data_IF_459864613846
#
_entry.id   IF_459864613846
#
_cell.length_a   1.000
_cell.length_b   1.000
_cell.length_c   1.000
_cell.angle_alpha   90.00
_cell.angle_beta   90.00
_cell.angle_gamma   90.00
#
_symmetry.space_group_name_H-M   'P 1'
#
loop_
_entity.id
_entity.type
_entity.pdbx_description
1 polymer ?
#
# COMPACT_ATOMS: atom_id res chain seq x y z
N UNK A 1 4.40 17.80 15.16
CA UNK A 1 3.50 16.93 14.11
C UNK A 1 3.54 17.29 12.99
N UNK A 2 4.05 16.48 11.92
CA UNK A 2 4.63 16.81 10.65
C UNK A 2 3.40 16.57 10.01
N UNK A 3 3.26 17.14 8.89
CA UNK A 3 3.03 17.45 7.20
C UNK A 3 3.02 16.01 6.84
N UNK A 4 2.09 15.34 6.29
CA UNK A 4 2.43 14.01 5.29
C UNK A 4 2.15 14.94 3.51
N UNK A 5 3.36 14.25 2.74
CA UNK A 5 3.79 14.30 1.96
C UNK A 5 2.26 13.37 1.07
N UNK A 6 1.56 13.88 -0.19
CA UNK A 6 1.36 12.79 -0.90
C UNK A 6 1.49 11.93 -1.85
N UNK A 7 1.86 10.48 -1.97
CA UNK A 7 1.54 9.61 -2.76
C UNK A 7 0.29 9.29 -3.76
N UNK A 8 0.63 8.64 -4.85
CA UNK A 8 -0.66 8.09 -5.57
C UNK A 8 -0.03 6.78 -6.19
N UNK A 9 -1.02 5.46 -6.50
CA UNK A 9 -0.93 4.50 -7.06
C UNK A 9 -1.15 4.82 -8.44
N UNK A 10 -0.37 5.18 -9.80
CA UNK A 10 -0.62 5.18 -10.77
C UNK A 10 -0.88 5.10 -11.60
N UNK A 11 -1.70 3.72 -11.33
CA UNK A 11 -2.79 3.63 -12.46
C UNK A 11 -4.72 4.06 -11.41
N UNK A 12 -4.84 4.72 -10.79
CA UNK A 12 -5.81 5.35 -10.35
C UNK A 12 -5.93 6.58 -10.82
N UNK A 13 -4.72 6.83 -11.70
CA UNK A 13 -4.90 7.81 -12.81
C UNK A 13 -5.26 7.40 -13.85
N UNK A 14 -4.15 6.63 -14.24
CA UNK A 14 -3.67 6.23 -16.15
C UNK A 14 -2.74 4.90 -15.89
N UNK A 15 -2.97 3.43 -16.74
CA UNK A 15 -2.61 2.48 -17.35
C UNK A 15 -0.97 3.45 -17.79
N UNK A 16 -1.01 4.72 -18.31
CA UNK A 16 -0.16 5.43 -19.17
C UNK A 16 0.67 6.15 -18.00
N UNK A 17 2.04 5.69 -17.41
CA UNK A 17 2.60 6.11 -17.00
C UNK A 17 3.02 8.00 -16.62
N UNK A 18 3.27 8.18 -18.54
CA UNK A 18 3.45 9.56 -18.81
C UNK A 18 1.98 10.13 -18.35
N UNK A 19 1.00 9.60 -18.83
CA UNK A 19 -0.18 10.58 -18.56
C UNK A 19 -0.47 10.43 -16.87
N UNK A 20 -0.15 9.60 -16.39
CA UNK A 20 -0.62 9.36 -14.85
C UNK A 20 -0.02 10.48 -14.03
N UNK A 21 1.61 10.65 -14.54
CA UNK A 21 2.58 11.95 -14.17
C UNK A 21 2.07 13.29 -14.39
N UNK A 22 1.59 13.19 -15.55
CA UNK A 22 1.19 14.25 -16.45
C UNK A 22 0.21 15.18 -15.59
N UNK A 23 -0.68 14.21 -15.19
CA UNK A 23 -2.25 14.97 -14.26
C UNK A 23 -1.44 14.86 -12.19
N UNK A 24 -0.56 14.02 -12.17
CA UNK A 24 -0.30 14.04 -10.36
C UNK A 24 0.36 15.38 -10.41
N UNK A 25 1.24 15.63 -11.25
CA UNK A 25 2.50 17.12 -11.53
C UNK A 25 1.84 18.33 -11.56
N UNK A 26 0.53 18.05 -12.58
CA UNK A 26 -0.35 18.86 -12.38
C UNK A 26 -1.08 19.41 -10.89
N UNK A 27 -1.38 18.56 -10.49
CA UNK A 27 -1.94 18.28 -8.69
C UNK A 27 -0.70 18.55 -7.55
N UNK A 28 0.64 19.13 -8.29
CA UNK A 28 1.61 18.92 -6.74
C UNK A 28 2.13 17.42 -6.30
N UNK A 29 1.61 16.36 -6.91
CA UNK A 29 2.37 15.24 -6.69
C UNK A 29 3.60 14.76 -7.17
N UNK A 30 4.48 14.27 -6.64
CA UNK A 30 5.65 13.31 -6.82
C UNK A 30 5.95 12.36 -6.43
N UNK A 31 5.77 11.73 -5.56
CA UNK A 31 5.48 10.52 -4.90
C UNK A 31 4.25 9.07 -5.60
N UNK A 32 5.09 8.37 -6.44
CA UNK A 32 4.07 7.31 -7.43
C UNK A 32 4.53 6.01 -6.62
N UNK A 33 2.99 5.38 -6.79
CA UNK A 33 3.32 3.32 -6.53
C UNK A 33 3.03 3.09 -7.42
N UNK A 34 3.90 1.83 -8.24
CA UNK A 34 3.46 1.30 -9.12
C UNK A 34 2.84 0.09 -8.66
N UNK A 35 1.58 -0.41 -10.15
CA UNK A 35 0.98 -1.43 -10.07
C UNK A 35 0.57 -2.06 -10.98
N UNK A 36 -0.56 -1.28 -12.12
CA UNK A 36 -0.43 -2.50 -13.44
C UNK A 36 -0.11 -0.68 -14.16
N UNK A 37 0.15 -1.01 -15.21
CA UNK A 37 0.67 -0.27 -16.59
C UNK A 37 0.14 -1.16 -17.73
N UNK A 38 0.18 -0.17 -19.34
CA UNK A 38 -0.59 -0.30 -20.08
C UNK A 38 -0.22 -2.39 -20.56
N UNK A 39 0.59 -2.61 -20.38
CA UNK A 39 1.07 -3.92 -20.51
C UNK A 39 0.57 -4.99 -19.28
N UNK A 40 0.90 -4.61 -18.86
CA UNK A 40 0.03 -5.62 -17.45
C UNK A 40 0.51 -5.12 -16.24
N UNK A 41 0.90 -6.16 -15.44
CA UNK A 41 1.23 -5.77 -13.73
C UNK A 41 2.81 -5.92 -13.35
N UNK A 42 3.13 -4.60 -12.80
CA UNK A 42 4.40 -4.98 -12.17
C UNK A 42 4.60 -6.23 -11.67
N UNK A 43 5.99 -7.14 -12.00
CA UNK A 43 6.98 -6.73 -12.91
C UNK A 43 6.48 -7.06 -14.31
N UNK A 44 5.52 -7.91 -14.51
CA UNK A 44 5.47 -8.30 -16.22
C UNK A 44 4.93 -7.56 -16.99
N UNK A 45 5.72 -6.56 -17.21
CA UNK A 45 5.33 -5.49 -17.81
C UNK A 45 6.80 -4.89 -19.38
N UNK A 46 6.46 -4.41 -20.28
CA UNK A 46 6.96 -4.13 -20.97
C UNK A 46 7.96 -3.31 -21.03
N UNK A 47 8.89 -3.37 -21.26
CA UNK A 47 10.49 -3.13 -21.31
C UNK A 47 10.94 -1.43 -21.46
N UNK A 48 9.70 -1.36 -22.91
CA UNK A 48 9.56 -0.02 -23.07
C UNK A 48 8.94 0.98 -22.21
N UNK A 49 7.90 0.50 -21.65
CA UNK A 49 7.41 0.93 -20.39
C UNK A 49 7.82 1.30 -19.03
N UNK A 50 9.29 0.48 -19.01
CA UNK A 50 10.06 0.72 -18.11
C UNK A 50 11.14 2.18 -18.38
N UNK A 51 11.75 1.92 -19.55
CA UNK A 51 12.41 2.88 -19.89
C UNK A 51 11.99 4.23 -20.25
N UNK A 52 10.68 4.71 -20.21
CA UNK A 52 10.38 5.45 -20.38
C UNK A 52 9.57 6.12 -19.01
N UNK A 53 9.35 5.37 -17.63
CA UNK A 53 9.21 5.49 -16.44
C UNK A 53 10.65 6.00 -16.04
N UNK A 54 11.70 5.23 -16.22
CA UNK A 54 13.28 5.59 -15.81
C UNK A 54 13.15 6.94 -16.60
N UNK A 55 13.34 7.63 -17.55
CA UNK A 55 13.25 8.62 -18.06
C UNK A 55 12.84 9.89 -17.32
N UNK A 56 11.84 9.64 -16.86
CA UNK A 56 11.28 10.33 -16.65
C UNK A 56 11.71 10.75 -14.91
N UNK A 57 11.64 9.53 -14.05
CA UNK A 57 12.70 9.67 -12.75
C UNK A 57 14.33 10.38 -12.86
N UNK A 58 14.44 10.31 -13.88
CA UNK A 58 15.93 11.28 -13.98
C UNK A 58 15.35 12.59 -14.60
N UNK A 59 14.55 13.15 -15.40
CA UNK A 59 14.87 14.29 -15.68
C UNK A 59 13.51 15.40 -14.59
N UNK A 60 12.74 14.51 -13.92
CA UNK A 60 11.72 14.95 -13.10
C UNK A 60 12.30 14.73 -12.08
N UNK A 61 11.70 15.89 -11.05
CA UNK A 61 11.61 15.32 -9.89
C UNK A 61 10.49 15.23 -8.80
N UNK A 62 10.65 13.10 -9.22
CA UNK A 62 9.51 12.72 -8.89
C UNK A 62 10.16 11.59 -8.55
N UNK A 63 9.23 10.08 -7.77
CA UNK A 63 9.87 9.61 -7.12
C UNK A 63 8.45 8.42 -7.00
N UNK A 64 9.14 7.12 -7.70
CA UNK A 64 8.30 6.18 -7.01
C UNK A 64 8.57 5.58 -5.69
N UNK A 65 8.16 5.16 -4.98
CA UNK A 65 7.95 4.68 -3.25
C UNK A 65 7.70 3.30 -2.75
N UNK A 66 6.82 2.90 -3.93
CA UNK A 66 6.85 1.44 -3.51
C UNK A 66 6.39 0.71 -5.12
N UNK A 67 6.73 -0.86 -5.27
CA UNK A 67 5.76 -1.84 -6.05
C UNK A 67 5.00 -2.74 -5.39
N UNK A 68 3.89 -2.86 -5.93
CA UNK A 68 2.50 -3.69 -5.61
C UNK A 68 2.80 -4.93 -6.83
N UNK A 69 3.43 -6.15 -6.82
CA UNK A 69 2.98 -7.30 -7.75
C UNK A 69 2.28 -7.75 -7.88
N UNK A 70 1.09 -7.86 -6.30
CA UNK A 70 0.00 -8.87 -6.27
C UNK A 70 0.42 -10.45 -5.93
N UNK A 71 1.71 -10.25 -5.31
CA UNK A 71 2.07 -11.38 -4.53
C UNK A 71 1.29 -12.14 -3.31
N UNK A 72 0.85 -13.16 -3.28
CA UNK A 72 0.65 -14.09 -2.03
C UNK A 72 -0.74 -13.61 -1.75
N UNK A 73 -1.33 -13.66 -2.91
CA UNK A 73 -2.84 -13.44 -3.00
C UNK A 73 -4.02 -14.70 -2.93
N UNK A 74 -3.11 -15.68 -3.19
CA UNK A 74 -3.69 -17.30 -3.22
C UNK A 74 -3.83 -18.22 -1.74
N UNK A 75 -4.49 -18.96 -1.80
CA UNK A 75 -4.74 -19.37 -0.66
C UNK A 75 -3.49 -20.63 0.39
N UNK A 76 -3.17 -20.82 1.42
CA UNK A 76 -2.11 -21.80 1.41
C UNK A 76 -2.83 -23.65 0.66
N UNK A 77 -3.78 -23.74 0.38
CA UNK A 77 -3.83 -24.66 -0.62
C UNK A 77 -3.21 -24.67 -2.14
N UNK A 78 -3.43 -23.36 -2.19
CA UNK A 78 -2.02 -23.30 -3.48
C UNK A 78 -0.81 -23.01 -4.11
N UNK A 79 -0.11 -24.19 -2.80
CA UNK A 79 0.94 -23.65 -2.62
C UNK A 79 2.14 -23.66 -4.21
N UNK A 80 2.03 -24.32 -5.07
CA UNK A 80 2.23 -24.38 -6.45
C UNK A 80 2.78 -22.38 -6.95
N UNK A 81 1.27 -21.82 -6.74
CA UNK A 81 0.93 -20.22 -6.95
C UNK A 81 1.92 -19.55 -5.92
N UNK A 82 1.89 -19.96 -4.78
CA UNK A 82 2.55 -19.36 -3.62
C UNK A 82 4.15 -19.79 -3.86
N UNK A 83 4.52 -20.60 -4.15
CA UNK A 83 5.95 -20.82 -4.52
C UNK A 83 6.43 -20.30 -5.85
N UNK A 84 5.57 -20.20 -6.82
CA UNK A 84 5.71 -19.18 -8.08
C UNK A 84 6.62 -18.37 -7.60
N UNK A 85 5.40 -17.76 -6.96
CA UNK A 85 5.66 -16.11 -6.27
C UNK A 85 6.56 -15.91 -5.22
N UNK A 86 6.84 -16.69 -4.80
CA UNK A 86 8.18 -16.69 -3.97
C UNK A 86 9.60 -16.60 -4.67
N UNK A 87 9.60 -17.84 -5.51
CA UNK A 87 10.64 -18.34 -6.21
C UNK A 87 11.23 -17.78 -7.58
N UNK A 88 10.16 -16.99 -7.71
CA UNK A 88 10.08 -16.51 -9.45
C UNK A 88 9.61 -15.07 -9.54
N UNK A 89 8.41 -14.61 -9.32
CA UNK A 89 7.51 -13.16 -9.44
C UNK A 89 8.38 -12.49 -8.10
N UNK A 90 8.56 -12.60 -6.82
CA UNK A 90 9.52 -11.96 -6.01
C UNK A 90 10.85 -11.41 -6.68
N UNK A 91 11.80 -12.09 -6.91
CA UNK A 91 13.31 -11.79 -7.88
C UNK A 91 12.78 -10.76 -8.65
N UNK A 92 12.37 -11.08 -9.68
CA UNK A 92 11.60 -9.82 -10.32
C UNK A 92 10.98 -8.94 -10.02
N UNK A 93 10.02 -8.93 -9.00
CA UNK A 93 9.58 -7.55 -8.45
C UNK A 93 11.00 -6.82 -7.99
N UNK A 94 11.87 -7.33 -6.88
CA UNK A 94 13.04 -7.16 -6.52
C UNK A 94 13.55 -6.20 -7.37
N UNK A 95 14.37 -7.10 -8.54
CA UNK A 95 15.20 -6.69 -9.58
C UNK A 95 14.64 -5.21 -10.12
N UNK A 96 13.28 -5.25 -10.35
CA UNK A 96 12.77 -4.33 -11.12
C UNK A 96 13.09 -2.99 -9.62
N UNK A 97 12.77 -3.30 -8.53
CA UNK A 97 12.94 -2.44 -7.56
C UNK A 97 13.93 -1.54 -7.28
N UNK A 98 14.89 -2.42 -7.37
CA UNK A 98 16.49 -2.37 -7.91
C UNK A 98 16.92 -1.37 -9.02
N UNK A 99 16.66 -1.62 -10.07
CA UNK A 99 16.39 -0.60 -11.38
C UNK A 99 15.61 0.30 -11.44
N UNK A 100 14.80 1.10 -10.94
CA UNK A 100 13.82 2.33 -10.42
C UNK A 100 14.48 2.80 -8.77
N UNK A 101 15.37 2.28 -8.30
CA UNK A 101 15.73 2.58 -6.92
C UNK A 101 14.40 2.61 -6.11
N UNK A 102 14.07 1.74 -6.00
CA UNK A 102 12.36 1.22 -5.23
C UNK A 102 13.24 0.88 -3.87
N UNK A 103 12.49 1.02 -2.67
CA UNK A 103 12.68 0.40 -1.49
C UNK A 103 11.36 -0.51 -0.77
N UNK A 104 10.77 -0.78 -1.48
CA UNK A 104 9.66 -1.27 -0.75
C UNK A 104 8.86 -1.58 -2.13
N UNK A 105 8.48 -3.66 -1.38
CA UNK A 105 7.76 -3.85 -2.46
C UNK A 105 6.65 -4.37 -1.70
N UNK A 106 5.12 -4.44 -2.06
CA UNK A 106 4.07 -4.39 -1.14
C UNK A 106 3.72 -6.39 -1.78
N UNK A 107 3.15 -6.43 -0.59
CA UNK A 107 2.59 -8.22 -0.83
C UNK A 107 1.57 -8.38 -0.03
N UNK A 108 1.00 -9.16 -0.22
CA UNK A 108 -0.78 -9.71 0.66
C UNK A 108 -0.26 -10.67 1.39
N UNK A 109 -0.99 -11.02 2.96
CA UNK A 109 -1.30 -11.99 3.87
C UNK A 109 -1.98 -12.87 3.35
N UNK A 110 -1.88 -13.59 2.30
CA UNK A 110 -2.34 -15.33 1.90
C UNK A 110 -4.31 -14.76 2.32
N UNK A 111 -4.59 -15.51 1.24
CA UNK A 111 -6.23 -15.43 0.99
C UNK A 111 -6.74 -16.25 2.09
N UNK A 112 -6.96 -16.24 2.65
CA UNK A 112 -8.36 -16.86 3.83
C UNK A 112 -8.95 -18.44 3.25
N UNK A 113 -8.67 -19.52 3.71
CA UNK A 113 -9.61 -20.73 3.36
C UNK A 113 -10.79 -20.97 4.76
N UNK A 114 -11.77 -21.51 4.28
CA UNK A 114 -12.90 -22.23 5.56
C UNK A 114 -11.67 -23.35 6.21
N UNK A 115 -11.93 -22.75 7.17
CA UNK A 115 -11.31 -23.92 8.26
C UNK A 115 -9.83 -23.37 8.87
N UNK A 116 -10.00 -22.71 10.09
CA UNK A 116 -8.52 -22.65 10.68
C UNK A 116 -7.52 -23.52 11.22
N UNK A 117 -6.37 -23.70 10.18
CA UNK A 117 -5.59 -24.56 10.47
C UNK A 117 -4.23 -23.91 10.98
N UNK A 118 -3.72 -24.17 12.32
CA UNK A 118 -2.40 -23.46 12.60
C UNK A 118 -1.24 -23.86 12.18
N UNK A 119 -1.63 -25.19 11.49
CA UNK A 119 -0.14 -25.52 10.79
C UNK A 119 -0.15 -24.72 9.26
N UNK A 120 -1.10 -24.24 8.46
CA UNK A 120 -0.88 -23.28 7.57
C UNK A 120 -0.37 -22.29 7.87
N UNK A 121 -0.97 -21.40 9.03
CA UNK A 121 -0.61 -19.76 9.93
C UNK A 121 1.45 -20.24 10.11
N UNK A 122 1.53 -20.93 10.53
CA UNK A 122 2.90 -21.33 10.08
C UNK A 122 3.39 -21.16 9.59
N UNK A 123 3.03 -21.47 8.19
CA UNK A 123 3.75 -21.84 6.53
C UNK A 123 3.53 -20.47 6.11
N UNK A 124 2.52 -19.85 6.27
CA UNK A 124 2.31 -18.15 5.94
C UNK A 124 3.75 -17.18 6.22
N UNK A 125 4.04 -17.57 7.56
CA UNK A 125 5.27 -17.04 8.27
C UNK A 125 6.34 -17.53 7.72
N UNK A 126 6.47 -18.91 7.64
CA UNK A 126 7.83 -18.89 6.63
C UNK A 126 8.15 -17.92 5.53
N UNK A 127 7.03 -18.14 4.77
CA UNK A 127 6.88 -17.46 3.43
C UNK A 127 7.41 -15.89 3.71
N UNK A 128 6.64 -15.41 4.51
CA UNK A 128 6.91 -14.04 4.70
C UNK A 128 7.96 -13.87 5.17
N UNK A 129 8.68 -14.35 6.08
CA UNK A 129 10.29 -14.47 6.39
C UNK A 129 11.18 -14.85 5.41
N UNK A 130 11.02 -15.78 4.79
CA UNK A 130 12.04 -15.93 3.27
C UNK A 130 11.62 -14.65 1.93
N UNK A 131 10.77 -14.24 2.02
CA UNK A 131 10.27 -12.91 1.06
C UNK A 131 11.52 -11.88 1.84
N UNK A 132 11.19 -11.64 3.34
CA UNK A 132 11.54 -10.61 3.54
C UNK A 132 13.50 -10.59 3.70
N UNK A 133 14.44 -11.82 3.96
CA UNK A 133 15.88 -12.26 3.46
C UNK A 133 15.73 -12.14 2.19
N UNK A 134 14.90 -12.15 1.07
CA UNK A 134 15.78 -12.43 0.17
C UNK A 134 15.64 -10.74 -0.25
N UNK A 135 14.57 -9.88 -0.04
CA UNK A 135 14.10 -8.70 -0.07
C UNK A 135 15.38 -7.38 0.97
N UNK A 136 16.05 -8.34 1.98
CA UNK A 136 17.34 -7.54 2.74
C UNK A 136 18.54 -7.31 1.48
N UNK A 137 18.81 -8.44 0.61
CA UNK A 137 19.77 -8.40 -0.16
C UNK A 137 19.44 -7.50 -1.33
N UNK A 138 18.51 -6.96 -1.62
CA UNK A 138 18.46 -5.67 -2.45
C UNK A 138 18.03 -4.57 -1.66
N UNK A 139 18.37 -4.36 -0.47
CA UNK A 139 17.82 -3.21 0.29
C UNK A 139 16.43 -2.74 0.61
N UNK A 140 15.71 -4.04 0.23
CA UNK A 140 14.33 -3.62 -0.05
C UNK A 140 13.86 -3.82 1.46
N UNK A 141 12.71 -2.86 1.98
CA UNK A 141 11.63 -3.54 3.11
C UNK A 141 10.36 -4.12 1.92
N UNK A 142 9.93 -5.01 2.86
CA UNK A 142 8.90 -6.03 2.38
C UNK A 142 7.47 -5.30 3.09
N UNK A 143 6.48 -4.79 2.22
CA UNK A 143 5.14 -4.17 3.11
C UNK A 143 4.13 -4.98 2.90
N UNK A 144 3.80 -5.62 3.88
CA UNK A 144 2.60 -6.51 4.16
C UNK A 144 0.93 -5.97 4.04
N UNK A 145 0.57 -5.85 2.78
CA UNK A 145 -1.01 -5.06 3.23
C UNK A 145 -2.23 -5.61 3.89
N UNK A 146 -2.92 -5.43 4.95
CA UNK A 146 -3.91 -5.53 5.21
C UNK A 146 -5.29 -5.75 4.27
N UNK A 147 -5.77 -6.98 4.20
CA UNK A 147 -6.99 -6.86 3.01
C UNK A 147 -8.16 -7.39 3.53
N UNK A 148 -9.09 -7.54 3.22
CA UNK A 148 -9.99 -8.41 4.04
C UNK A 148 -10.29 -9.54 2.91
N UNK A 149 -10.56 -10.41 3.82
CA UNK A 149 -10.18 -12.22 3.64
C UNK A 149 -9.54 -12.53 3.44
N UNK A 150 -8.52 -11.97 3.59
CA UNK A 150 -6.76 -12.23 4.05
C UNK A 150 -6.39 -13.11 5.23
N UNK A 151 -5.33 -13.77 6.18
CA UNK A 151 -4.77 -14.05 7.34
C UNK A 151 -4.30 -12.22 7.57
N UNK A 152 -3.80 -11.88 7.22
CA UNK A 152 -4.08 -10.32 7.12
C UNK A 152 -4.74 -9.03 7.21
N UNK A 153 -5.95 -9.61 7.74
CA UNK A 153 -7.29 -8.20 7.38
C UNK A 153 -7.29 -7.66 8.17
N UNK A 154 -7.08 -7.52 9.52
CA UNK A 154 -6.98 -6.38 10.11
C UNK A 154 -5.47 -5.93 10.88
N UNK A 155 -5.44 -4.69 11.23
CA UNK A 155 -4.24 -3.98 12.15
C UNK A 155 -3.87 -5.02 12.78
N UNK A 156 -4.60 -5.68 13.67
CA UNK A 156 -4.06 -6.51 14.88
C UNK A 156 -3.38 -7.97 14.43
N UNK A 157 -4.25 -8.23 13.46
CA UNK A 157 -3.68 -9.70 13.18
C UNK A 157 -2.84 -9.23 11.84
N UNK A 158 -2.54 -8.49 10.94
CA UNK A 158 -1.07 -8.13 10.42
C UNK A 158 0.08 -7.52 11.72
N UNK A 159 -0.39 -7.00 12.58
CA UNK A 159 0.76 -6.63 13.25
C UNK A 159 1.52 -8.36 13.95
N UNK A 160 0.73 -8.54 14.72
CA UNK A 160 0.50 -10.45 15.56
C UNK A 160 1.58 -11.09 14.35
N UNK A 161 1.40 -11.25 13.23
CA UNK A 161 2.04 -12.09 12.45
C UNK A 161 3.43 -11.27 11.83
N UNK A 162 3.78 -10.41 11.98
CA UNK A 162 4.83 -9.52 11.70
C UNK A 162 5.93 -8.97 12.50
N UNK A 163 4.95 -9.30 14.33
CA UNK A 163 5.68 -9.21 15.47
C UNK A 163 6.44 -10.96 15.51
N UNK A 164 5.94 -11.50 15.31
CA UNK A 164 6.16 -13.23 15.42
C UNK A 164 7.08 -13.52 14.60
N UNK A 165 7.35 -13.03 13.21
CA UNK A 165 8.03 -13.21 12.19
C UNK A 165 9.00 -12.91 13.23
N UNK A 166 9.63 -11.24 12.88
CA UNK A 166 10.62 -10.31 13.82
C UNK A 166 11.98 -10.24 12.63
N UNK A 167 11.25 -9.88 11.81
CA UNK A 167 11.87 -8.92 10.80
C UNK A 167 12.37 -7.86 10.35
N UNK A 168 14.00 -7.19 10.61
CA UNK A 168 13.42 -5.89 10.21
C UNK A 168 12.74 -5.14 9.01
N UNK A 169 12.74 -5.56 8.22
CA UNK A 169 12.60 -5.01 6.84
C UNK A 169 10.93 -5.46 6.76
N UNK A 170 10.48 -6.13 7.24
CA UNK A 170 9.04 -6.17 7.20
C UNK A 170 8.11 -5.45 7.91
N UNK A 171 7.05 -4.84 7.08
CA UNK A 171 6.93 -3.63 7.52
C UNK A 171 5.05 -3.92 7.07
N UNK A 172 4.00 -2.72 7.58
CA UNK A 172 3.13 -3.01 7.18
C UNK A 172 2.24 -1.97 5.98
N UNK A 173 1.78 -2.25 4.76
CA UNK A 173 1.49 -1.44 3.92
C UNK A 173 -0.34 -1.44 5.02
N UNK A 174 -0.62 -0.17 5.63
CA UNK A 174 -1.66 -0.37 6.28
C UNK A 174 -3.29 0.96 5.47
N UNK A 175 -4.17 -0.41 5.48
CA UNK A 175 -5.59 0.13 4.72
C UNK A 175 -6.41 0.14 5.77
N UNK A 176 -6.72 1.56 6.47
CA UNK A 176 -7.74 1.74 7.34
C UNK A 176 -9.41 1.25 6.39
N UNK A 177 -9.70 1.22 5.03
CA UNK A 177 -11.04 0.78 4.41
C UNK A 177 -10.72 -0.70 4.51
N UNK A 178 -9.99 -1.53 4.06
CA UNK A 178 -9.40 -2.69 4.40
C UNK A 178 -9.90 -3.42 6.19
N UNK A 179 -9.54 -3.32 6.64
CA UNK A 179 -9.78 -3.07 8.15
C UNK A 179 -10.78 -2.73 8.52
N UNK A 180 -11.85 -1.56 8.16
CA UNK A 180 -12.98 -1.41 8.24
C UNK A 180 -14.02 -2.67 8.30
N UNK A 181 -14.03 -3.46 7.52
CA UNK A 181 -14.26 -4.35 6.86
C UNK A 181 -14.32 -5.99 8.08
N UNK A 182 -13.63 -5.46 8.77
CA UNK A 182 -13.05 -6.56 9.39
C UNK A 182 -14.14 -6.22 10.70
N UNK A 183 -15.01 -5.67 11.40
CA UNK A 183 -15.06 -4.81 12.39
C UNK A 183 -14.33 -4.54 13.48
N UNK A 184 -12.98 -4.25 13.12
CA UNK A 184 -11.96 -3.55 13.94
C UNK A 184 -12.32 -1.85 13.98
N UNK A 185 -11.41 -1.14 15.38
CA UNK A 185 -11.66 0.13 15.51
C UNK A 185 -10.77 0.48 14.75
N UNK A 186 -10.70 1.52 13.65
CA UNK A 186 -9.58 1.93 12.99
C UNK A 186 -8.28 2.74 13.80
N UNK A 187 -8.88 3.02 14.91
CA UNK A 187 -8.09 3.81 15.99
C UNK A 187 -6.99 2.67 16.68
N UNK A 188 -8.14 1.56 16.59
CA UNK A 188 -7.12 -0.26 17.73
C UNK A 188 -6.21 -0.58 16.23
N UNK A 189 -6.48 -0.61 15.26
CA UNK A 189 -6.17 -0.93 14.31
C UNK A 189 -4.42 -0.47 13.29
N UNK A 190 -5.20 0.89 13.63
CA UNK A 190 -3.73 1.96 13.89
C UNK A 190 -2.61 1.71 14.91
N UNK A 191 -3.15 1.18 16.39
CA UNK A 191 -2.20 1.87 17.23
C UNK A 191 -1.43 0.19 17.14
N UNK A 192 -1.82 -0.76 16.30
CA UNK A 192 -1.13 -2.39 16.22
C UNK A 192 0.41 -2.36 15.27
N UNK A 193 -0.82 -1.53 14.16
CA UNK A 193 0.41 -1.36 13.27
C UNK A 193 1.51 -0.22 13.19
N UNK A 194 1.50 0.91 14.23
CA UNK A 194 1.99 2.65 14.02
C UNK A 194 3.60 2.44 13.94
N UNK A 195 4.10 1.34 15.11
CA UNK A 195 5.58 0.99 14.98
C UNK A 195 6.17 0.12 13.80
N UNK A 196 5.01 -0.85 12.96
CA UNK A 196 5.69 -1.48 11.90
C UNK A 196 5.33 -0.57 10.47
N UNK A 197 5.08 0.77 10.74
CA UNK A 197 4.42 1.32 9.11
C UNK A 197 5.50 1.71 8.56
N UNK A 198 5.35 1.07 6.86
CA UNK A 198 6.14 1.52 5.85
C UNK A 198 5.39 2.46 5.36
N UNK A 199 3.96 2.11 4.99
CA UNK A 199 3.27 2.72 4.29
C UNK A 199 1.91 2.71 4.57
N UNK A 200 0.75 3.65 3.72
CA UNK A 200 -0.52 3.88 4.51
C UNK A 200 -1.50 3.97 3.11
N UNK A 201 -2.14 3.64 2.76
CA UNK A 201 -3.20 3.50 1.60
C UNK A 201 -4.50 4.21 1.59
N UNK A 202 -5.11 5.35 0.90
CA UNK A 202 -5.75 6.43 1.36
C UNK A 202 -6.91 5.61 0.55
N UNK A 203 -8.23 4.94 1.27
CA UNK A 203 -9.70 4.85 0.34
C UNK A 203 -9.97 4.40 1.30
N UNK A 204 -11.49 5.34 0.93
CA UNK A 204 -12.49 5.12 1.11
C UNK A 204 -13.77 3.90 0.95
N UNK A 205 -14.69 4.04 1.58
CA UNK A 205 -16.09 3.03 1.14
C UNK A 205 -17.00 3.54 1.83
N UNK A 206 -18.23 3.25 1.84
CA UNK A 206 -19.33 3.35 2.07
C UNK A 206 -19.58 2.43 3.01
N UNK A 207 -20.76 3.00 4.19
CA UNK A 207 -20.93 1.60 5.40
C UNK A 207 -21.31 0.93 4.93
N UNK A 208 -21.10 -0.56 5.32
CA UNK A 208 -22.06 -1.90 4.62
C UNK A 208 -20.64 -3.11 4.55
N UNK A 209 -21.10 -4.31 4.34
CA UNK A 209 -20.40 -5.12 4.27
C UNK A 209 -19.85 -5.73 3.37
N UNK A 210 -19.25 -5.07 2.54
CA UNK A 210 -18.04 -4.70 1.02
C UNK A 210 -18.10 -3.38 0.81
N UNK A 211 -16.53 -3.69 0.46
CA UNK A 211 -15.84 -2.21 -0.41
C UNK A 211 -16.54 -1.97 -1.30
N UNK A 212 -17.14 -0.65 -1.16
CA UNK A 212 -18.11 0.61 -2.89
C UNK A 212 -17.25 1.24 -2.12
N UNK A 213 -16.44 1.78 -3.08
CA UNK A 213 -15.21 2.72 -3.22
C UNK A 213 -15.98 3.92 -3.40
N UNK A 214 -15.85 4.92 -2.58
CA UNK A 214 -15.87 6.30 -2.93
C UNK A 214 -14.85 7.19 -2.50
N UNK A 215 -15.02 8.84 -2.87
CA UNK A 215 -14.22 9.69 -2.83
C UNK A 215 -13.85 9.83 -1.49
N UNK A 216 -12.66 9.97 -1.21
CA UNK A 216 -12.32 10.27 0.41
C UNK A 216 -13.21 11.68 0.91
N UNK A 217 -13.30 10.83 2.30
CA UNK A 217 -14.99 12.00 3.06
C UNK A 217 -16.09 11.76 3.15
N UNK A 218 -16.56 11.07 1.67
CA UNK A 218 -18.19 10.56 1.33
C UNK A 218 -18.14 9.21 1.73
N UNK A 219 -17.22 8.76 2.62
CA UNK A 219 -17.48 7.23 2.94
C UNK A 219 -17.76 7.04 4.78
N UNK A 220 -17.18 6.40 5.01
CA UNK A 220 -17.34 5.51 6.63
C UNK A 220 -16.03 5.40 7.31
N UNK A 221 -14.78 5.90 6.46
CA UNK A 221 -13.62 5.83 7.47
C UNK A 221 -13.06 7.07 7.84
N UNK A 222 -13.09 7.17 8.83
CA UNK A 222 -12.48 8.81 10.16
C UNK A 222 -11.08 9.08 9.60
N UNK A 223 -10.97 9.38 7.98
CA UNK A 223 -9.40 10.15 7.90
C UNK A 223 -9.37 11.05 8.45
N UNK A 224 -9.91 11.51 9.13
CA UNK A 224 -9.52 12.98 9.54
C UNK A 224 -8.68 12.55 11.21
N UNK A 225 -9.29 11.47 12.45
CA UNK A 225 -8.77 11.00 12.69
C UNK A 225 -7.57 10.33 12.74
N UNK A 226 -7.79 9.10 11.29
CA UNK A 226 -6.42 8.52 11.25
C UNK A 226 -5.08 9.53 10.54
N UNK A 227 -5.31 10.59 9.80
CA UNK A 227 -4.52 11.78 9.33
C UNK A 227 -3.64 12.02 11.08
N UNK A 228 -4.43 12.55 11.98
CA UNK A 228 -4.58 12.61 12.82
C UNK A 228 -3.61 12.24 13.67
N UNK A 229 -3.74 11.11 14.05
CA UNK A 229 -2.66 10.13 14.53
C UNK A 229 -1.18 9.97 13.62
N UNK A 230 -1.50 9.46 12.94
CA UNK A 230 -0.02 9.62 11.67
C UNK A 230 0.80 10.55 11.63
N UNK A 231 0.11 11.66 11.82
CA UNK A 231 0.75 12.97 11.89
C UNK A 231 1.64 13.50 12.88
N UNK A 232 0.67 13.19 14.34
CA UNK A 232 1.16 13.11 15.26
C UNK A 232 2.06 12.42 15.49
N UNK A 233 2.28 11.19 15.16
CA UNK A 233 3.24 9.93 15.84
C UNK A 233 4.69 10.01 14.71
N UNK A 234 4.36 10.42 13.47
CA UNK A 234 5.86 11.26 13.03
C UNK A 234 6.27 9.79 11.90
N UNK A 235 5.75 8.45 12.07
CA UNK A 235 6.37 7.18 11.79
C UNK A 235 6.96 6.80 10.82
N UNK A 236 6.13 7.87 9.57
CA UNK A 236 6.08 7.98 8.22
C UNK A 236 6.30 9.52 7.57
N UNK A 237 6.49 9.48 6.46
CA UNK A 237 6.63 10.78 6.09
C UNK A 237 5.38 11.22 4.87
N UNK A 238 4.79 10.43 4.17
CA UNK A 238 3.89 9.96 3.11
C UNK A 238 2.66 9.23 3.50
N UNK A 239 1.45 9.43 2.64
CA UNK A 239 0.61 8.45 2.63
C UNK A 239 0.20 8.50 0.95
N UNK A 240 -0.21 7.07 0.37
CA UNK A 240 -0.13 6.88 -0.87
C UNK A 240 -1.78 7.09 -1.40
N UNK A 241 -2.38 7.70 -2.11
CA UNK A 241 -3.84 7.42 -2.36
C UNK A 241 -3.82 6.48 -3.61
N UNK A 242 -5.48 5.74 -3.16
CA UNK A 242 -5.22 4.43 -3.54
C UNK A 242 -7.41 4.48 -4.23
N UNK A 243 -7.45 5.20 -5.22
CA UNK A 243 -8.95 5.58 -5.69
C UNK A 243 -10.30 4.69 -5.20
N UNK A 244 -9.65 4.14 -6.36
CA UNK A 244 -10.88 3.00 -6.84
C UNK A 244 -12.04 3.02 -6.70
N UNK A 245 -12.26 4.50 -7.43
CA UNK A 245 -14.13 4.45 -7.68
C UNK A 245 -13.64 5.69 -8.57
N UNK A 246 -14.83 5.43 -9.87
CA UNK A 246 -14.42 6.40 -11.18
C UNK A 246 -16.09 7.69 -11.44
N UNK A 247 -15.24 8.57 -12.12
CA UNK A 247 -14.02 8.14 -13.13
C UNK A 247 -12.93 8.76 -12.59
N UNK A 248 -12.03 8.08 -12.61
CA UNK A 248 -10.42 8.06 -11.94
C UNK A 248 -9.69 8.87 -11.65
N UNK A 249 -9.53 10.15 -12.56
CA UNK A 249 -8.65 11.02 -12.87
C UNK A 249 -9.70 12.42 -11.92
N UNK A 250 -11.18 12.33 -12.03
CA UNK A 250 -11.69 13.04 -11.12
C UNK A 250 -12.06 12.69 -9.59
N UNK A 251 -11.78 11.58 -9.19
CA UNK A 251 -11.90 11.02 -8.30
C UNK A 251 -10.30 11.06 -7.43
N UNK A 252 -9.71 10.98 -8.17
CA UNK A 252 -8.41 10.93 -7.40
C UNK A 252 -7.90 12.36 -7.41
N UNK A 253 -8.28 13.31 -8.26
CA UNK A 253 -8.17 14.74 -7.90
C UNK A 253 -8.57 15.26 -6.85
N UNK A 254 -10.43 14.63 -6.25
CA UNK A 254 -10.73 14.97 -5.25
C UNK A 254 -10.38 14.64 -3.96
N UNK A 255 -9.98 13.19 -3.95
CA UNK A 255 -8.97 12.62 -2.92
C UNK A 255 -7.51 13.46 -2.56
N UNK A 256 -6.79 13.98 -3.55
CA UNK A 256 -5.69 14.66 -3.15
C UNK A 256 -6.43 16.09 -2.37
N UNK A 257 -7.50 16.59 -3.20
CA UNK A 257 -8.01 17.68 -2.44
C UNK A 257 -8.19 17.72 -1.21
N UNK A 258 -9.12 17.03 -0.78
CA UNK A 258 -10.15 16.24 0.76
C UNK A 258 -8.78 16.12 1.21
N UNK A 259 -7.77 15.12 1.15
CA UNK A 259 -6.73 14.79 2.06
C UNK A 259 -5.42 16.43 2.30
N UNK A 260 -5.65 16.97 1.71
CA UNK A 260 -5.13 18.31 1.80
C UNK A 260 -6.06 18.98 2.56
N UNK A 261 -6.79 19.15 2.49
CA UNK A 261 -7.66 20.23 3.50
C UNK A 261 -7.96 19.42 4.96
N UNK A 262 -7.94 18.33 5.02
CA UNK A 262 -7.86 17.53 6.40
C UNK A 262 -6.62 17.87 6.80
N UNK A 263 -5.80 17.64 6.59
CA UNK A 263 -4.08 18.12 6.70
C UNK A 263 -4.28 19.87 7.34
N UNK A 264 -4.44 20.52 6.74
CA UNK A 264 -5.07 22.04 7.01
C UNK A 264 -5.81 22.15 8.21
N UNK A 265 -6.66 21.53 8.19
CA UNK A 265 -7.71 21.40 9.87
C UNK A 265 -7.48 20.91 10.94
N UNK A 266 -6.08 19.56 10.10
CA UNK A 266 -5.84 18.94 11.51
C UNK A 266 -4.79 20.42 12.08
N UNK A 267 -4.08 20.93 11.26
CA UNK A 267 -2.61 21.83 12.24
C UNK A 267 -3.00 22.97 12.38
N UNK A 268 -4.69 23.65 11.90
CA UNK A 268 -5.30 24.78 12.63
C UNK A 268 -5.53 24.15 13.80
N UNK A 269 -6.06 23.18 14.15
CA UNK A 269 -6.70 23.14 15.24
C UNK A 269 -5.34 22.25 16.58
N UNK A 270 -4.16 22.30 15.26
CA UNK A 270 -3.05 22.16 16.56
C UNK A 270 -2.41 23.70 17.07
N UNK A 271 -2.80 24.53 16.36
CA UNK A 271 -2.32 25.72 16.71
C UNK A 271 -3.03 26.62 17.82
N UNK A 272 -4.47 26.14 17.41
CA UNK A 272 -5.27 27.16 18.32
C UNK A 272 -5.28 26.48 20.12
N UNK A 273 -5.07 24.99 20.03
CA UNK A 273 -5.15 24.50 21.23
C UNK A 273 -3.65 24.00 22.09
#
# INVERSE_FOLDING_TARGET
MKRLELGIVSDEISLNFEEAFRYANAWGIRLFELRNLLSGRVPFVEASEIRSIESILKNEDVQVTAISPGLFKAPMSQRKVLDADLRENLPRALELAERLDVKKVILFGFLLETGKQPSKYFKCCEYLQIASEMAADYGCEILVENEHGFLCDSGSNTARMLIEIDMPNLKVNWDPCNAYLCDEALSTGYEWVKYLLGNVHVKDTRAGSHVECVPVGEGAIDWKGQLRAIMRDEMIGHVTIETHCHPLVEQSKKNVDTIRRLQDEIESEFIMG
#
